data_IF_115763834094
#
_entry.id   IF_115763834094
#
_cell.length_a   1.000
_cell.length_b   1.000
_cell.length_c   1.000
_cell.angle_alpha   90.00
_cell.angle_beta   90.00
_cell.angle_gamma   90.00
#
_symmetry.space_group_name_H-M   'P 1'
#
loop_
_entity.id
_entity.type
_entity.pdbx_description
1 polymer ?
#
# COMPACT_ATOMS: atom_id res chain seq x y z
N UNK A 1 -0.54 -4.84 -2.80
CA UNK A 1 0.05 -4.93 -1.80
C UNK A 1 0.74 -6.38 -2.08
N UNK A 2 1.97 -7.17 -1.63
CA UNK A 2 2.74 -7.90 -1.96
C UNK A 2 2.82 -9.24 -1.20
N UNK A 3 1.12 -9.98 -1.00
CA UNK A 3 1.28 -10.77 0.06
C UNK A 3 1.55 -12.22 -0.06
N UNK A 4 2.54 -12.11 -1.05
CA UNK A 4 3.72 -13.48 -1.28
C UNK A 4 4.97 -13.07 -1.18
N UNK A 5 5.47 -11.74 -1.20
CA UNK A 5 6.95 -11.62 -0.96
C UNK A 5 7.18 -11.53 0.27
N UNK A 6 8.25 -12.17 1.18
CA UNK A 6 8.80 -11.74 2.22
C UNK A 6 9.22 -10.63 2.06
N UNK A 7 9.66 -9.96 3.42
CA UNK A 7 10.18 -8.81 3.52
C UNK A 7 12.05 -9.01 3.42
N UNK A 8 12.79 -9.99 3.34
CA UNK A 8 13.77 -10.19 3.10
C UNK A 8 13.72 -11.65 2.91
N UNK A 9 14.58 -12.28 2.10
CA UNK A 9 15.30 -13.49 1.45
C UNK A 9 16.18 -14.56 2.52
N UNK A 10 15.79 -15.68 2.84
CA UNK A 10 16.05 -16.35 3.88
C UNK A 10 17.95 -17.02 3.75
N UNK A 11 17.79 -16.94 2.07
CA UNK A 11 18.88 -17.61 1.47
C UNK A 11 20.31 -16.91 1.49
N UNK A 12 19.87 -15.54 1.99
CA UNK A 12 21.01 -14.19 2.11
C UNK A 12 21.79 -14.26 3.63
N UNK A 13 21.07 -14.90 4.95
CA UNK A 13 20.85 -14.89 5.95
C UNK A 13 21.68 -15.96 6.37
N UNK A 14 22.91 -15.85 7.07
CA UNK A 14 23.52 -16.89 7.59
C UNK A 14 24.38 -16.29 9.02
N UNK A 15 25.13 -17.62 9.64
CA UNK A 15 25.62 -16.98 10.83
C UNK A 15 27.04 -16.67 10.75
N UNK A 16 27.51 -15.91 11.25
CA UNK A 16 28.91 -15.32 11.34
C UNK A 16 29.50 -16.02 12.66
N UNK A 17 29.06 -15.95 13.91
CA UNK A 17 29.35 -16.40 14.84
C UNK A 17 27.76 -17.06 15.34
N UNK A 18 27.58 -18.36 15.46
CA UNK A 18 26.27 -19.04 15.92
C UNK A 18 25.74 -18.34 17.40
N UNK A 19 24.29 -17.67 17.12
CA UNK A 19 23.93 -17.40 18.62
C UNK A 19 24.21 -15.85 18.79
N UNK A 20 25.00 -15.24 17.68
CA UNK A 20 25.45 -13.79 18.76
C UNK A 20 25.41 -13.27 17.12
N UNK A 21 26.28 -13.06 16.14
CA UNK A 21 26.27 -12.76 14.70
C UNK A 21 25.82 -13.06 13.86
N UNK A 22 24.75 -12.31 12.98
CA UNK A 22 24.28 -12.57 11.57
C UNK A 22 25.02 -11.45 10.57
N UNK A 23 24.87 -12.21 9.17
CA UNK A 23 25.45 -11.45 7.91
C UNK A 23 24.57 -11.80 7.51
N UNK A 24 23.79 -10.47 6.81
CA UNK A 24 22.76 -10.03 5.57
C UNK A 24 23.46 -10.30 3.95
N UNK A 25 23.69 -10.98 2.96
CA UNK A 25 23.79 -10.97 2.01
C UNK A 25 23.22 -9.44 1.38
N UNK A 26 23.52 -8.35 0.67
CA UNK A 26 22.53 -7.35 0.14
C UNK A 26 22.76 -7.24 -1.32
N UNK A 27 21.64 -7.74 -2.17
CA UNK A 27 22.04 -7.80 -3.81
C UNK A 27 22.42 -6.76 -4.70
N UNK A 28 22.28 -5.42 -3.98
CA UNK A 28 22.98 -4.34 -4.67
C UNK A 28 24.05 -3.80 -3.80
N UNK A 29 25.62 -3.60 -3.94
CA UNK A 29 26.14 -2.61 -3.28
C UNK A 29 25.57 -1.48 -2.89
N UNK A 30 26.30 -1.26 -2.01
CA UNK A 30 25.95 -0.10 -1.14
C UNK A 30 27.08 1.36 -2.10
N UNK A 31 26.55 2.58 -1.51
CA UNK A 31 27.59 3.48 -2.28
C UNK A 31 28.94 3.58 -1.45
N UNK A 32 28.68 2.80 -0.25
CA UNK A 32 30.42 2.35 0.74
C UNK A 32 31.10 1.16 -0.12
N UNK A 33 30.20 0.86 -1.40
CA UNK A 33 30.81 -0.97 -1.17
C UNK A 33 30.62 -1.85 -0.43
N UNK A 34 29.65 -1.59 0.44
CA UNK A 34 29.82 -2.98 1.17
C UNK A 34 28.54 -3.89 1.15
N UNK A 35 28.64 -4.93 1.33
CA UNK A 35 27.50 -5.76 0.58
C UNK A 35 26.92 -6.97 1.62
N UNK A 36 27.71 -6.70 3.12
CA UNK A 36 27.31 -7.43 4.32
C UNK A 36 26.72 -6.21 4.83
N UNK A 37 25.65 -6.91 5.41
CA UNK A 37 25.33 -6.19 6.90
C UNK A 37 25.38 -7.23 7.83
N UNK A 38 25.71 -6.88 9.07
CA UNK A 38 26.56 -7.74 10.29
C UNK A 38 25.47 -7.30 11.33
N UNK A 39 24.54 -7.89 11.77
CA UNK A 39 23.68 -7.82 12.65
C UNK A 39 23.79 -8.66 14.22
N UNK A 40 23.49 -8.34 15.38
CA UNK A 40 23.29 -8.92 16.49
C UNK A 40 21.69 -9.99 16.25
N UNK A 41 21.48 -10.97 16.49
CA UNK A 41 20.11 -11.64 16.96
C UNK A 41 19.19 -10.64 17.14
N UNK A 42 19.30 -9.66 18.10
CA UNK A 42 17.96 -8.89 18.71
C UNK A 42 18.14 -7.81 17.83
N UNK A 43 19.06 -7.28 17.73
CA UNK A 43 18.94 -6.14 16.17
C UNK A 43 18.30 -6.64 15.31
N UNK A 44 18.48 -7.33 14.83
CA UNK A 44 17.51 -8.24 14.11
C UNK A 44 16.04 -8.37 13.90
N UNK A 45 15.87 -9.29 15.38
CA UNK A 45 14.61 -9.11 15.95
C UNK A 45 14.01 -7.59 15.76
N UNK A 46 14.39 -6.58 16.22
CA UNK A 46 14.08 -5.58 15.96
C UNK A 46 13.59 -4.52 15.18
N UNK A 47 14.13 -4.73 14.50
CA UNK A 47 14.22 -4.34 12.62
C UNK A 47 12.68 -5.05 12.30
N UNK A 48 12.67 -6.23 12.30
CA UNK A 48 11.85 -7.53 11.94
C UNK A 48 10.22 -6.87 12.71
N UNK A 49 10.42 -6.66 14.08
CA UNK A 49 9.17 -6.09 14.73
C UNK A 49 9.11 -4.69 14.30
N UNK A 50 9.52 -3.69 13.84
CA UNK A 50 9.46 -2.18 13.26
C UNK A 50 8.60 -2.74 11.87
N UNK A 51 8.59 -3.96 10.94
CA UNK A 51 7.45 -3.69 9.96
C UNK A 51 6.06 -4.14 10.19
N UNK A 52 6.05 -4.73 11.30
CA UNK A 52 4.91 -5.01 11.95
C UNK A 52 4.04 -3.29 12.71
N UNK A 53 3.18 -2.94 11.80
CA UNK A 53 2.11 -1.80 11.91
C UNK A 53 1.84 -2.02 13.40
N UNK A 54 1.34 -0.78 13.93
CA UNK A 54 1.19 -0.51 15.32
C UNK A 54 -0.09 -0.97 16.13
N UNK A 55 -1.26 -1.45 16.23
CA UNK A 55 -1.95 -2.10 16.87
C UNK A 55 -2.65 -1.09 16.45
N UNK A 56 -4.07 -1.24 15.96
CA UNK A 56 -5.21 -0.81 16.10
C UNK A 56 -5.16 0.93 15.15
N UNK A 57 -3.79 0.66 13.90
CA UNK A 57 -3.94 1.39 12.55
C UNK A 57 -4.85 0.62 11.32
N UNK A 58 -5.87 1.38 10.81
CA UNK A 58 -6.47 0.44 10.04
C UNK A 58 -5.46 0.43 8.20
N UNK A 59 -4.86 -0.72 8.30
CA UNK A 59 -4.06 -1.11 7.06
C UNK A 59 -4.79 -0.55 5.58
N UNK A 60 -5.83 -0.46 6.13
CA UNK A 60 -6.74 -0.85 4.40
C UNK A 60 -7.36 0.82 4.76
N UNK A 61 -7.04 1.29 3.69
CA UNK A 61 -8.48 2.36 3.25
C UNK A 61 -9.06 2.31 1.90
N UNK A 62 -10.01 2.10 2.19
CA UNK A 62 -10.89 2.01 0.50
C UNK A 62 -11.23 3.19 0.30
N UNK A 63 -11.24 3.31 -1.27
CA UNK A 63 -11.40 4.57 -2.38
C UNK A 63 -12.28 4.35 -2.77
N UNK A 64 -12.55 4.91 -3.30
CA UNK A 64 -13.91 5.43 -4.72
C UNK A 64 -15.40 4.69 -3.95
N UNK A 65 -15.79 4.14 -4.76
CA UNK A 65 -17.50 3.59 -4.30
C UNK A 65 -17.66 2.64 -2.90
N UNK A 66 -16.10 2.21 -2.88
CA UNK A 66 -16.33 1.76 -1.20
C UNK A 66 -15.74 2.44 0.13
N UNK A 67 -16.00 3.76 -0.65
CA UNK A 67 -14.90 4.21 0.67
C UNK A 67 -16.30 4.97 1.97
N UNK A 68 -15.65 5.14 3.08
CA UNK A 68 -16.71 5.39 4.04
C UNK A 68 -17.80 6.22 3.73
N UNK A 69 -17.71 7.41 3.23
CA UNK A 69 -17.88 8.53 2.74
C UNK A 69 -18.32 8.72 1.03
N UNK A 70 -18.37 7.69 0.40
CA UNK A 70 -18.68 7.93 -1.16
C UNK A 70 -20.36 7.57 -0.64
N UNK A 71 -20.52 8.44 -1.87
CA UNK A 71 -22.33 9.00 -2.42
C UNK A 71 -23.00 7.75 -2.91
N UNK A 72 -22.59 6.84 -3.43
CA UNK A 72 -22.93 5.48 -4.06
C UNK A 72 -23.00 4.50 -2.66
N UNK A 73 -22.76 4.68 -1.27
CA UNK A 73 -22.66 3.71 -0.25
C UNK A 73 -23.48 3.17 0.02
N UNK A 74 -25.25 3.60 0.08
CA UNK A 74 -26.46 3.27 0.36
C UNK A 74 -26.93 2.10 -1.00
N UNK A 75 -26.32 2.60 -1.94
CA UNK A 75 -27.08 1.75 -3.07
C UNK A 75 -26.09 0.64 -3.41
N UNK A 76 -24.72 0.75 -3.00
CA UNK A 76 -24.19 -0.74 -2.72
C UNK A 76 -24.33 -1.38 -1.19
N UNK A 77 -24.79 -0.46 -0.27
CA UNK A 77 -24.53 -1.59 0.65
C UNK A 77 -25.72 -2.18 0.79
N UNK A 78 -27.09 -2.01 0.02
CA UNK A 78 -28.66 -2.39 0.49
C UNK A 78 -28.26 -3.44 -0.61
N UNK A 79 -27.26 -3.28 -1.65
CA UNK A 79 -27.47 -4.78 -2.47
C UNK A 79 -26.24 -5.70 -1.69
N UNK A 80 -25.91 -5.20 -0.63
CA UNK A 80 -23.95 -6.07 -0.46
C UNK A 80 -25.13 -7.57 -0.16
N UNK A 81 -23.82 -9.08 -0.27
CA UNK A 81 -24.84 -9.91 -0.13
C UNK A 81 -25.64 -10.71 -1.21
N UNK A 82 -26.52 -9.81 -1.81
CA UNK A 82 -27.36 -10.33 -2.92
C UNK A 82 -26.17 -10.92 -4.39
N UNK A 83 -26.48 -12.52 -4.89
CA UNK A 83 -26.38 -13.09 -5.72
C UNK A 83 -25.99 -11.79 -6.73
N UNK A 84 -24.72 -11.55 -7.72
CA UNK A 84 -24.08 -10.93 -8.53
C UNK A 84 -25.21 -11.40 -9.63
N UNK A 85 -26.24 -10.81 -10.15
CA UNK A 85 -26.47 -11.47 -11.76
C UNK A 85 -25.20 -11.01 -12.73
N UNK A 86 -24.90 -11.72 -13.04
CA UNK A 86 -23.83 -11.31 -14.23
C UNK A 86 -24.56 -11.32 -15.46
N UNK A 87 -24.96 -10.02 -15.57
CA UNK A 87 -25.45 -9.74 -16.74
C UNK A 87 -23.79 -9.12 -17.79
N UNK A 88 -23.84 -9.90 -18.85
CA UNK A 88 -22.65 -9.70 -19.95
C UNK A 88 -22.42 -8.14 -20.26
N UNK A 89 -21.92 -7.46 -19.64
CA UNK A 89 -21.80 -6.13 -19.61
C UNK A 89 -20.13 -6.51 -20.42
N UNK A 90 -20.34 -6.40 -22.14
CA UNK A 90 -19.07 -6.08 -22.61
C UNK A 90 -18.13 -4.98 -22.40
N UNK A 91 -16.59 -4.68 -22.03
CA UNK A 91 -15.95 -3.82 -21.63
C UNK A 91 -15.78 -2.56 -23.11
N UNK A 92 -16.35 -1.27 -23.23
CA UNK A 92 -16.03 -0.55 -23.86
C UNK A 92 -14.24 -0.59 -24.20
N UNK A 93 -14.26 -0.66 -25.40
CA UNK A 93 -12.70 -0.35 -25.94
C UNK A 93 -11.36 0.48 -25.33
N UNK A 94 -10.78 -0.32 -25.15
CA UNK A 94 -9.59 0.82 -24.80
C UNK A 94 -9.17 1.92 -25.46
N UNK A 95 -9.70 3.13 -25.80
CA UNK A 95 -8.81 3.92 -26.12
C UNK A 95 -10.11 5.94 -26.63
N UNK A 96 -11.59 5.43 -25.90
CA UNK A 96 -12.36 6.87 -26.16
C UNK A 96 -11.81 7.94 -24.50
N UNK A 97 -10.53 8.56 -25.31
CA UNK A 97 -10.28 9.96 -24.36
C UNK A 97 -11.49 10.61 -24.95
N UNK A 98 -11.82 11.30 -24.07
CA UNK A 98 -12.47 12.57 -24.21
C UNK A 98 -11.99 13.28 -23.49
N UNK A 99 -11.64 14.83 -23.80
CA UNK A 99 -10.49 15.53 -23.28
C UNK A 99 -11.55 16.16 -21.79
N UNK A 100 -10.75 16.01 -20.78
CA UNK A 100 -11.30 16.50 -19.80
C UNK A 100 -11.22 18.51 -19.74
N UNK A 101 -12.34 18.85 -19.63
CA UNK A 101 -13.23 20.41 -19.84
C UNK A 101 -12.90 20.51 -18.32
N UNK A 102 -11.81 20.97 -17.66
CA UNK A 102 -11.70 21.62 -16.76
C UNK A 102 -11.98 23.06 -16.08
N UNK A 103 -13.49 22.40 -15.81
CA UNK A 103 -14.47 23.87 -15.09
C UNK A 103 -13.35 24.28 -14.23
N UNK A 104 -12.53 25.57 -14.98
CA UNK A 104 -11.96 26.87 -13.29
C UNK A 104 -13.21 27.61 -12.55
N UNK A 105 -13.62 26.90 -11.92
CA UNK A 105 -14.70 27.23 -10.94
C UNK A 105 -14.02 28.03 -9.94
N UNK A 106 -13.03 29.21 -9.88
CA UNK A 106 -12.38 30.01 -8.52
C UNK A 106 -13.66 30.40 -8.00
N UNK A 107 -13.23 29.77 -6.53
CA UNK A 107 -13.69 30.70 -5.13
C UNK A 107 -13.29 32.03 -5.31
N UNK A 108 -14.13 32.84 -6.00
CA UNK A 108 -14.00 34.19 -4.88
C UNK A 108 -15.09 34.54 -4.12
N UNK A 109 -14.25 34.40 -2.71
CA UNK A 109 -14.60 34.90 -1.31
C UNK A 109 -14.55 36.32 -1.28
N UNK A 110 -15.81 36.84 -2.14
CA UNK A 110 -16.02 38.37 -1.54
C UNK A 110 -16.38 38.62 -0.06
N UNK A 111 -15.89 38.62 1.01
CA UNK A 111 -16.28 39.89 2.36
C UNK A 111 -17.45 41.23 1.91
N UNK A 112 -18.06 40.83 2.60
CA UNK A 112 -18.18 42.78 2.74
C UNK A 112 -19.89 43.08 2.95
N UNK A 113 -20.63 42.61 3.82
CA UNK A 113 -22.03 43.28 4.28
C UNK A 113 -21.79 44.30 5.31
N UNK A 114 -22.54 45.64 4.62
CA UNK A 114 -22.85 46.88 5.13
C UNK A 114 -23.94 46.44 6.30
#
# INVERSE_FOLDING_TARGET
MTCARPAFSLERLSWRVEGERLVYRIPKSRPDGRQHLELGVNELLDRLAALIPPPRRHRHRYHGVLAPNATLRDAVTSRAGQPIERSAQTAPPPGAGKPAERSRRAASYSRGRP
#
